data_IF_230631886301
#
_entry.id   IF_230631886301
#
_cell.length_a   1.000
_cell.length_b   1.000
_cell.length_c   1.000
_cell.angle_alpha   90.00
_cell.angle_beta   90.00
_cell.angle_gamma   90.00
#
_symmetry.space_group_name_H-M   'P 1'
#
loop_
_entity.id
_entity.type
_entity.pdbx_description
1 polymer ?
#
# COMPACT_ATOMS: atom_id res chain seq x y z
N UNK A 1 4.24 -29.95 -5.71
CA UNK A 1 4.63 -28.76 -6.58
C UNK A 1 4.19 -27.53 -5.72
N UNK A 2 5.10 -26.67 -5.03
CA UNK A 2 5.18 -25.11 -4.48
C UNK A 2 5.31 -24.61 -6.04
N UNK A 3 3.86 -23.52 -6.45
CA UNK A 3 4.47 -23.17 -7.71
C UNK A 3 4.43 -21.42 -7.29
N UNK A 4 6.34 -21.60 -7.07
CA UNK A 4 6.52 -20.64 -6.73
C UNK A 4 6.59 -19.30 -7.99
N UNK A 5 5.69 -17.78 -7.60
CA UNK A 5 5.95 -17.14 -8.04
C UNK A 5 3.91 -16.31 -8.46
N UNK A 6 2.85 -17.87 -7.72
CA UNK A 6 1.67 -17.29 -8.32
C UNK A 6 1.20 -16.80 -6.79
N UNK A 7 0.37 -15.34 -6.80
CA UNK A 7 -0.55 -15.26 -5.53
C UNK A 7 -2.00 -15.38 -5.92
N UNK A 8 -2.62 -15.58 -4.85
CA UNK A 8 -3.92 -15.76 -4.81
C UNK A 8 -4.34 -14.07 -5.04
N UNK A 9 -5.44 -13.45 -5.79
CA UNK A 9 -5.93 -12.15 -6.15
C UNK A 9 -7.72 -11.56 -5.66
N UNK A 10 -7.65 -10.76 -4.78
CA UNK A 10 -9.21 -11.05 -4.93
C UNK A 10 -9.57 -10.11 -5.82
N UNK A 11 -10.60 -10.57 -6.51
CA UNK A 11 -11.72 -10.15 -7.81
C UNK A 11 -12.13 -8.80 -7.29
N UNK A 12 -12.65 -8.61 -5.84
CA UNK A 12 -13.17 -7.31 -5.67
C UNK A 12 -11.94 -6.11 -6.16
N UNK A 13 -10.96 -6.19 -6.49
CA UNK A 13 -10.09 -5.52 -6.34
C UNK A 13 -10.46 -4.65 -8.13
N UNK A 14 -10.80 -5.32 -8.54
CA UNK A 14 -11.33 -4.76 -10.08
C UNK A 14 -12.29 -3.89 -9.57
N UNK A 15 -13.08 -3.50 -8.66
CA UNK A 15 -14.08 -2.48 -8.24
C UNK A 15 -13.47 -1.20 -8.49
N UNK A 16 -12.07 -1.34 -7.87
CA UNK A 16 -10.95 0.12 -7.80
C UNK A 16 -10.87 0.56 -9.51
N UNK A 17 -10.44 0.10 -10.33
CA UNK A 17 -10.72 0.56 -11.34
C UNK A 17 -11.58 1.18 -12.15
N UNK A 18 -13.09 0.10 -12.06
CA UNK A 18 -14.40 -0.04 -12.01
C UNK A 18 -14.42 1.12 -11.92
N UNK A 19 -15.04 1.76 -10.74
CA UNK A 19 -15.23 3.00 -9.91
C UNK A 19 -14.40 4.33 -9.90
N UNK A 20 -13.39 4.44 -10.47
CA UNK A 20 -12.22 4.64 -10.82
C UNK A 20 -11.45 5.26 -9.74
N UNK A 21 -11.39 4.66 -8.49
CA UNK A 21 -10.40 4.52 -7.49
C UNK A 21 -9.19 5.04 -7.81
N UNK A 22 -8.61 4.29 -8.34
CA UNK A 22 -7.19 3.99 -9.13
C UNK A 22 -7.52 4.24 -10.21
N UNK A 23 -6.54 5.13 -11.05
CA UNK A 23 -5.83 4.82 -12.51
C UNK A 23 -5.17 3.33 -12.53
N UNK A 24 -5.10 2.92 -13.23
CA UNK A 24 -4.48 1.50 -13.73
C UNK A 24 -3.15 1.45 -13.57
N UNK A 25 -2.00 2.49 -13.91
CA UNK A 25 -0.59 2.63 -13.32
C UNK A 25 -0.74 2.98 -11.38
N UNK A 26 -1.63 3.63 -10.66
CA UNK A 26 -1.41 3.13 -9.10
C UNK A 26 -2.29 1.59 -9.22
N UNK A 27 -2.76 1.29 -9.76
CA UNK A 27 -3.31 -0.27 -9.23
C UNK A 27 -2.42 -1.28 -9.66
N UNK A 28 -1.12 -1.43 -10.73
CA UNK A 28 -0.47 -2.20 -11.01
C UNK A 28 0.99 -1.59 -10.04
N UNK A 29 0.80 -0.45 -9.66
CA UNK A 29 1.54 0.00 -8.62
C UNK A 29 1.24 -0.89 -7.30
N UNK A 30 0.14 -0.89 -6.83
CA UNK A 30 -0.47 -1.18 -5.80
C UNK A 30 -0.17 -3.16 -5.98
N UNK A 31 -0.31 -3.88 -7.07
CA UNK A 31 0.36 -5.40 -6.84
C UNK A 31 1.35 -5.52 -6.93
N UNK A 32 2.42 -4.53 -7.63
CA UNK A 32 4.00 -4.21 -7.14
C UNK A 32 3.83 -4.37 -5.62
N UNK A 33 3.51 -3.58 -5.26
CA UNK A 33 3.92 -3.36 -3.75
C UNK A 33 3.51 -4.98 -3.07
N UNK A 34 1.96 -5.40 -3.72
CA UNK A 34 1.71 -6.37 -2.67
C UNK A 34 2.73 -7.77 -2.63
N UNK A 35 3.23 -7.67 -4.08
CA UNK A 35 4.28 -8.60 -4.34
C UNK A 35 5.69 -8.71 -3.79
N UNK A 36 6.51 -7.22 -3.45
CA UNK A 36 7.64 -7.31 -3.19
C UNK A 36 7.23 -6.85 -1.36
N UNK A 37 6.20 -7.57 -1.07
CA UNK A 37 6.19 -6.74 1.13
C UNK A 37 6.93 -8.51 1.82
N UNK A 38 7.21 -7.78 2.50
CA UNK A 38 7.48 -8.68 3.34
C UNK A 38 6.00 -9.97 4.37
N UNK A 39 6.29 -11.00 3.47
CA UNK A 39 5.22 -11.96 3.89
C UNK A 39 5.54 -12.96 4.96
N UNK A 40 6.90 -12.72 5.77
CA UNK A 40 7.02 -13.78 6.42
C UNK A 40 6.52 -13.20 8.32
N UNK A 41 5.46 -13.64 8.76
CA UNK A 41 4.52 -13.41 10.01
C UNK A 41 5.48 -12.93 11.46
N UNK A 42 6.41 -13.98 10.79
CA UNK A 42 7.03 -13.88 12.06
C UNK A 42 8.33 -12.27 12.14
N UNK A 43 8.13 -11.58 11.05
CA UNK A 43 8.80 -10.61 11.17
C UNK A 43 8.37 -9.33 11.34
N UNK A 44 8.89 -8.59 12.59
CA UNK A 44 8.23 -7.43 12.61
C UNK A 44 7.71 -6.28 11.65
N UNK A 45 8.39 -6.46 10.29
CA UNK A 45 8.15 -6.01 9.09
C UNK A 45 7.16 -6.58 8.34
N UNK A 46 6.22 -7.83 9.01
CA UNK A 46 5.36 -8.09 8.38
C UNK A 46 4.37 -7.11 7.43
N UNK A 47 3.90 -6.99 6.38
CA UNK A 47 2.88 -6.65 4.84
C UNK A 47 4.05 -5.02 5.04
N UNK A 48 5.20 -4.74 5.33
CA UNK A 48 5.68 -3.78 5.22
C UNK A 48 6.91 -4.09 3.52
N UNK A 49 7.10 -2.98 3.05
CA UNK A 49 7.69 -2.90 1.63
C UNK A 49 8.25 -2.01 1.83
N UNK A 50 9.46 -2.15 0.99
CA UNK A 50 10.60 -0.98 0.54
C UNK A 50 10.47 0.05 -0.88
N UNK A 51 10.25 1.17 -0.65
CA UNK A 51 9.59 1.75 -2.15
C UNK A 51 11.24 2.49 -2.80
N UNK A 52 11.71 1.61 -3.32
CA UNK A 52 13.01 2.15 -3.93
C UNK A 52 12.39 2.88 -5.69
N UNK A 53 11.90 4.38 -5.68
CA UNK A 53 11.27 4.65 -6.74
C UNK A 53 12.09 4.45 -7.91
N UNK A 54 13.23 4.81 -7.97
CA UNK A 54 14.44 4.10 -8.74
C UNK A 54 14.50 3.14 -9.81
N UNK A 55 14.60 1.83 -9.01
CA UNK A 55 14.38 0.17 -9.37
C UNK A 55 12.53 0.22 -9.43
N UNK A 56 12.12 0.88 -9.05
CA UNK A 56 10.35 0.47 -9.67
C UNK A 56 10.41 0.96 -10.74
N UNK A 57 11.41 2.28 -10.99
CA UNK A 57 10.68 2.95 -12.06
C UNK A 57 11.93 2.23 -13.99
N UNK A 58 12.86 1.61 -13.57
CA UNK A 58 13.21 1.03 -14.58
C UNK A 58 12.66 -0.44 -14.99
N UNK A 59 11.91 -1.25 -13.50
CA UNK A 59 11.21 -2.16 -14.04
C UNK A 59 9.91 -2.03 -14.54
N UNK A 60 9.22 -0.97 -14.25
CA UNK A 60 7.81 -0.14 -14.99
C UNK A 60 8.58 0.28 -16.85
N UNK A 61 9.20 0.42 -16.94
CA UNK A 61 9.83 1.02 -18.11
C UNK A 61 9.68 2.56 -18.01
N UNK A 62 9.79 3.24 -16.83
CA UNK A 62 8.90 4.43 -16.90
C UNK A 62 9.86 5.45 -16.41
N UNK A 63 9.52 6.91 -16.63
CA UNK A 63 9.95 7.57 -15.19
C UNK A 63 10.16 7.69 -14.35
N UNK A 64 10.64 7.88 -13.18
CA UNK A 64 10.84 7.97 -11.97
C UNK A 64 9.96 9.00 -11.21
N UNK A 65 9.52 10.15 -12.16
CA UNK A 65 8.83 11.05 -11.93
C UNK A 65 7.41 10.42 -12.12
N UNK A 66 6.88 9.85 -13.01
CA UNK A 66 5.74 9.20 -13.25
C UNK A 66 5.65 8.04 -11.90
N UNK A 67 6.49 7.20 -11.85
CA UNK A 67 6.45 6.54 -10.41
C UNK A 67 6.24 7.20 -9.23
N UNK A 68 6.82 8.13 -9.02
CA UNK A 68 6.54 8.86 -7.75
C UNK A 68 5.01 9.33 -7.46
N UNK A 69 4.46 10.19 -8.98
CA UNK A 69 3.00 10.57 -8.77
C UNK A 69 2.08 9.44 -8.61
N UNK A 70 2.53 8.23 -8.63
CA UNK A 70 1.46 7.29 -8.35
C UNK A 70 1.42 6.23 -7.31
N UNK A 71 3.01 6.36 -6.66
CA UNK A 71 3.16 6.07 -5.18
C UNK A 71 2.77 7.52 -4.37
N UNK A 72 2.71 8.38 -4.50
CA UNK A 72 2.15 9.96 -3.81
C UNK A 72 0.24 9.55 -4.22
N UNK A 73 -0.03 8.66 -5.38
CA UNK A 73 -1.51 8.83 -5.50
C UNK A 73 -2.01 7.62 -4.19
N UNK A 74 -1.24 6.44 -4.31
CA UNK A 74 -1.36 5.55 -3.37
C UNK A 74 -1.68 5.73 -2.26
N UNK A 75 -0.71 6.68 -1.85
CA UNK A 75 -0.06 7.40 -0.25
C UNK A 75 -1.23 8.28 0.06
N UNK A 76 -1.85 8.96 -0.67
CA UNK A 76 -3.00 10.37 -0.59
C UNK A 76 -3.83 9.20 -0.57
N UNK A 77 -4.49 8.47 -1.25
CA UNK A 77 -5.52 7.84 -1.33
C UNK A 77 -5.47 6.53 -0.14
N UNK A 78 -4.35 6.73 1.24
CA UNK A 78 -4.39 5.60 1.91
C UNK A 78 -4.42 3.98 1.70
N UNK A 79 -3.99 4.08 0.38
CA UNK A 79 -3.46 2.49 0.38
C UNK A 79 -2.44 1.86 0.83
N UNK A 80 -1.54 3.02 1.02
CA UNK A 80 -0.44 2.76 1.93
C UNK A 80 0.02 3.70 2.73
N UNK A 81 1.02 3.23 3.50
CA UNK A 81 1.00 4.30 4.86
C UNK A 81 2.72 4.26 5.15
N UNK A 82 3.51 5.57 5.55
CA UNK A 82 4.84 5.23 5.60
C UNK A 82 4.72 4.65 7.31
N UNK A 83 6.20 3.28 7.28
CA UNK A 83 5.97 2.72 8.18
C UNK A 83 7.86 3.51 9.27
N UNK A 84 8.77 3.88 8.11
CA UNK A 84 9.46 4.16 8.50
C UNK A 84 10.11 4.76 6.97
N UNK A 85 10.34 6.36 7.27
CA UNK A 85 10.62 7.41 5.98
C UNK A 85 12.44 7.46 5.80
N UNK A 86 13.19 7.31 6.72
CA UNK A 86 14.35 7.20 6.51
C UNK A 86 14.90 5.71 5.93
N UNK A 87 14.32 4.90 6.03
CA UNK A 87 14.48 3.54 5.75
C UNK A 87 13.44 3.57 4.03
N UNK A 88 12.89 4.36 3.75
CA UNK A 88 11.93 4.61 2.72
C UNK A 88 10.51 3.49 3.01
N UNK A 89 10.37 2.94 4.20
CA UNK A 89 9.31 1.40 4.47
C UNK A 89 8.39 2.06 4.25
N UNK A 90 6.92 1.11 3.77
CA UNK A 90 5.53 1.36 3.73
C UNK A 90 4.90 0.69 3.99
N UNK A 91 3.93 0.74 4.49
CA UNK A 91 2.83 -0.57 4.81
C UNK A 91 1.50 -0.63 4.11
N UNK A 92 1.04 -1.90 3.82
CA UNK A 92 -0.03 -1.92 3.43
C UNK A 92 -1.23 -2.33 4.82
N UNK A 93 -2.80 -2.17 4.20
CA UNK A 93 -3.38 -2.20 5.01
C UNK A 93 -3.95 -3.50 5.66
N UNK A 94 -3.92 -4.32 6.27
CA UNK A 94 -4.74 -6.03 6.29
C UNK A 94 -3.59 -6.43 5.79
N UNK A 95 -2.44 -6.75 6.34
CA UNK A 95 -1.44 -8.04 5.20
C UNK A 95 -2.04 -9.05 5.12
N UNK A 96 -3.15 -9.46 5.92
CA UNK A 96 -3.10 -10.77 6.24
C UNK A 96 -4.23 -11.26 4.95
N UNK A 97 -5.00 -10.25 4.36
CA UNK A 97 -5.59 -10.36 3.50
C UNK A 97 -5.24 -10.89 2.28
N UNK A 98 -3.53 -10.17 2.13
CA UNK A 98 -3.01 -10.99 0.74
C UNK A 98 -1.89 -11.85 0.78
N UNK A 99 -1.72 -12.43 1.73
CA UNK A 99 -1.27 -14.28 2.12
C UNK A 99 -1.76 -14.64 2.66
N UNK A 100 -3.22 -14.99 2.37
CA UNK A 100 -4.33 -16.11 3.04
C UNK A 100 -4.27 -16.96 1.78
N UNK A 101 -3.41 -18.93 2.26
CA UNK A 101 -3.32 -19.82 1.69
C UNK A 101 -4.66 -20.38 1.74
N UNK A 102 -5.73 -20.27 2.49
CA UNK A 102 -6.74 -20.67 2.34
C UNK A 102 -8.08 -20.58 1.17
N UNK A 103 -8.22 -21.13 0.15
CA UNK A 103 -9.20 -20.72 -0.82
C UNK A 103 -10.49 -20.72 -0.38
N UNK A 104 -11.42 -21.18 1.10
CA UNK A 104 -12.86 -21.09 1.45
C UNK A 104 -12.45 -19.76 2.13
N UNK A 105 -11.62 -19.05 2.89
CA UNK A 105 -11.74 -17.78 3.56
C UNK A 105 -11.79 -16.64 2.57
N UNK A 106 -10.51 -16.89 1.20
CA UNK A 106 -10.92 -16.04 0.25
C UNK A 106 -11.94 -15.71 -0.33
N UNK A 107 -12.79 -16.97 -0.73
CA UNK A 107 -14.16 -16.66 -1.18
C UNK A 107 -14.78 -15.79 -0.32
N UNK A 108 -15.19 -16.62 1.00
CA UNK A 108 -15.70 -15.61 2.35
C UNK A 108 -15.53 -14.40 2.02
N UNK A 109 -14.30 -13.96 1.99
CA UNK A 109 -13.97 -12.20 2.19
C UNK A 109 -14.57 -11.67 0.96
N UNK A 110 -14.08 -12.44 -0.09
CA UNK A 110 -15.18 -11.34 -1.59
C UNK A 110 -16.09 -11.92 -1.64
N UNK A 111 -16.94 -12.29 -0.80
CA UNK A 111 -18.33 -12.40 -0.70
C UNK A 111 -19.18 -11.73 0.15
N UNK A 112 -18.31 -10.80 0.82
CA UNK A 112 -18.56 -10.19 2.50
C UNK A 112 -18.03 -8.99 1.37
N UNK A 113 -16.86 -8.56 0.64
CA UNK A 113 -16.66 -7.60 0.05
C UNK A 113 -17.22 -6.73 -1.22
N UNK A 114 -18.24 -7.51 -1.67
CA UNK A 114 -18.62 -7.20 -3.15
C UNK A 114 -18.79 -5.58 -3.06
N UNK A 115 -19.25 -4.66 -1.68
CA UNK A 115 -19.65 -3.66 -1.96
C UNK A 115 -18.37 -2.80 -2.12
N UNK A 116 -17.82 -1.86 -2.82
CA UNK A 116 -16.46 -0.84 -2.48
C UNK A 116 -16.42 -0.36 -1.02
N UNK A 117 -17.69 -0.02 -0.38
CA UNK A 117 -17.23 1.01 0.76
C UNK A 117 -16.53 -0.14 1.48
N UNK A 118 -17.10 -1.58 1.64
CA UNK A 118 -16.56 -2.59 2.87
C UNK A 118 -15.20 -2.98 1.90
N UNK A 119 -14.89 -3.12 0.65
CA UNK A 119 -13.46 -3.18 0.33
C UNK A 119 -12.64 -2.23 1.04
N UNK A 120 -13.00 -0.84 0.20
CA UNK A 120 -12.14 0.17 0.87
C UNK A 120 -11.59 0.17 2.32
N UNK A 121 -12.80 -0.36 3.34
CA UNK A 121 -12.83 -0.17 5.17
C UNK A 121 -11.19 -0.95 5.23
N UNK A 122 -11.38 -2.14 4.08
CA UNK A 122 -10.24 -3.18 4.51
C UNK A 122 -8.88 -3.18 4.03
N UNK A 123 -8.92 -2.32 2.52
CA UNK A 123 -7.74 -2.33 2.12
C UNK A 123 -6.98 -0.56 2.22
N UNK A 124 -7.74 0.49 2.70
CA UNK A 124 -7.36 1.87 2.83
C UNK A 124 -7.34 2.26 4.25
N UNK A 125 -5.93 2.94 4.77
CA UNK A 125 -6.19 3.19 6.32
C UNK A 125 -7.24 4.14 6.54
N UNK A 126 -8.25 4.83 5.96
CA UNK A 126 -9.48 5.57 6.17
C UNK A 126 -8.80 6.58 6.99
N UNK A 127 -10.10 7.99 6.50
CA UNK A 127 -9.74 9.49 6.86
C UNK A 127 -9.70 10.62 7.72
N UNK A 128 -9.82 9.66 8.85
CA UNK A 128 -10.06 9.94 10.51
C UNK A 128 -8.56 10.75 11.09
N UNK A 129 -7.92 9.72 10.76
CA UNK A 129 -6.66 9.31 11.59
C UNK A 129 -5.01 10.33 10.65
N UNK A 130 -5.75 10.55 8.94
CA UNK A 130 -5.19 11.13 8.38
C UNK A 130 -4.64 12.67 8.65
N UNK A 131 -5.89 13.53 9.53
CA UNK A 131 -5.55 14.98 9.71
C UNK A 131 -4.47 14.77 11.39
N UNK A 132 -4.80 13.88 12.07
CA UNK A 132 -3.69 13.96 13.72
C UNK A 132 -2.53 13.47 12.88
N UNK A 133 -1.57 12.41 12.16
CA UNK A 133 -0.90 11.90 11.81
C UNK A 133 -0.27 12.94 11.08
N UNK A 134 -1.02 13.69 10.14
CA UNK A 134 -0.48 14.91 9.28
C UNK A 134 0.27 16.10 10.14
N UNK A 135 -1.09 16.15 11.05
CA UNK A 135 -0.72 17.52 11.98
C UNK A 135 0.73 17.02 12.41
N UNK A 136 0.80 16.14 13.56
CA UNK A 136 1.58 15.17 14.24
C UNK A 136 2.80 15.41 13.31
N UNK A 137 3.29 14.85 12.68
CA UNK A 137 4.61 14.47 11.64
C UNK A 137 4.72 16.07 11.24
N UNK A 138 3.94 17.14 10.25
CA UNK A 138 4.35 18.87 10.21
C UNK A 138 4.96 19.10 11.99
N UNK A 139 4.44 18.92 12.57
CA UNK A 139 4.66 19.63 13.84
C UNK A 139 5.97 19.00 14.55
N UNK A 140 6.07 17.96 13.62
CA UNK A 140 7.72 17.39 14.11
C UNK A 140 8.60 17.56 13.02
N UNK A 141 8.57 17.73 12.03
CA UNK A 141 9.52 18.69 11.06
C UNK A 141 9.60 20.17 11.13
N UNK A 142 8.69 20.52 12.06
CA UNK A 142 8.69 21.84 12.22
C UNK A 142 9.53 22.56 13.40
N UNK A 143 9.67 21.43 14.17
CA UNK A 143 10.27 21.51 15.24
C UNK A 143 11.78 20.76 15.03
N UNK A 144 11.69 20.42 14.07
CA UNK A 144 13.35 20.19 13.70
C UNK A 144 13.77 21.10 12.75
N UNK A 145 13.38 21.99 12.39
CA UNK A 145 13.90 23.17 11.20
C UNK A 145 14.62 24.37 12.57
N UNK A 146 13.66 24.71 13.45
CA UNK A 146 13.89 25.61 14.60
C UNK A 146 15.16 25.42 15.55
N UNK A 147 15.38 24.20 15.96
CA UNK A 147 16.92 23.80 16.21
C UNK A 147 18.06 23.86 15.12
N UNK A 148 17.96 24.02 14.08
CA UNK A 148 19.12 24.07 13.10
C UNK A 148 19.62 25.30 12.22
N UNK A 149 19.05 26.61 13.57
CA UNK A 149 19.30 28.03 13.44
C UNK A 149 19.83 28.68 14.76
N UNK A 150 20.54 27.81 15.76
CA UNK A 150 21.40 28.65 16.91
C UNK A 150 22.80 28.43 16.32
#
# INVERSE_FOLDING_TARGET
MSINGYRVSHRNRWLLLKNKILTIHEFLLLEYYIDVSDWDDRHKKYGVFEAYLEEISEEFGRKKDAVRKWHNGLYSKKFIVAYDLKRKLFQLKSPQRYNTKNAEVFHKEEDNEKALETLLLNITFSTEEIEKTQQEVVNLALKNEDVGLM
#
